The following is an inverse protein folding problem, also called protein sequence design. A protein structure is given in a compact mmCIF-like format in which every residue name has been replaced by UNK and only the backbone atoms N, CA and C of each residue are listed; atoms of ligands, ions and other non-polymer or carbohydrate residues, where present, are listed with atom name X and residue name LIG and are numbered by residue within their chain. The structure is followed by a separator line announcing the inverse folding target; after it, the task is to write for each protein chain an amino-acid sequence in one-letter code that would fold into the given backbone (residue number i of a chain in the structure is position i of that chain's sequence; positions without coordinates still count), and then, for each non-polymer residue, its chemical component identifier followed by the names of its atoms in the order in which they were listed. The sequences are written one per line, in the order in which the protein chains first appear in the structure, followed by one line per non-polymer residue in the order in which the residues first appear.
data_IF_249322834268
#
_entry.id   IF_249322834268
#
_cell.length_a   1.000
_cell.length_b   1.000
_cell.length_c   1.000
_cell.angle_alpha   90.00
_cell.angle_beta   90.00
_cell.angle_gamma   90.00
#
_symmetry.space_group_name_H-M   'P 1'
#
loop_
_entity.id
_entity.type
_entity.pdbx_description
1 polymer ?
#
# COMPACT_ATOMS: atom_id res chain seq x y z
N UNK A 1 5.93 -4.39 -3.34
CA UNK A 1 5.85 -5.37 -4.14
C UNK A 1 5.52 -6.64 -4.49
N UNK A 2 5.25 -6.99 -5.52
CA UNK A 2 4.76 -8.31 -5.54
C UNK A 2 5.35 -9.66 -5.07
N UNK A 3 5.24 -10.36 -3.94
CA UNK A 3 5.94 -11.71 -3.93
C UNK A 3 5.52 -12.69 -5.43
N UNK A 4 6.51 -12.49 -6.52
CA UNK A 4 6.30 -13.11 -7.68
C UNK A 4 6.83 -14.51 -7.27
N UNK A 5 5.67 -15.19 -8.15
CA UNK A 5 6.07 -16.44 -7.98
C UNK A 5 7.09 -17.03 -9.02
N UNK A 6 8.37 -17.53 -8.90
CA UNK A 6 9.70 -17.53 -9.21
C UNK A 6 10.33 -18.52 -8.80
N UNK A 7 11.36 -17.94 -8.80
CA UNK A 7 12.72 -19.27 -7.97
C UNK A 7 13.49 -18.63 -6.83
N UNK A 8 12.32 -18.46 -5.68
CA UNK A 8 12.69 -17.84 -4.36
C UNK A 8 13.35 -16.93 -4.46
N UNK A 9 13.61 -15.82 -5.29
CA UNK A 9 13.89 -14.71 -4.84
C UNK A 9 12.89 -13.59 -4.20
N UNK A 10 12.88 -12.68 -3.75
CA UNK A 10 12.29 -11.41 -3.32
C UNK A 10 12.60 -10.39 -4.45
N UNK A 11 11.60 -10.82 -5.91
CA UNK A 11 12.03 -9.71 -7.06
C UNK A 11 11.34 -8.30 -6.72
N UNK A 12 12.83 -7.67 -6.36
CA UNK A 12 12.65 -6.14 -6.34
C UNK A 12 13.21 -6.01 -7.95
N UNK A 13 12.27 -4.80 -9.05
CA UNK A 13 13.38 -4.26 -9.77
C UNK A 13 14.17 -3.25 -9.52
N UNK A 14 14.12 -3.08 -8.59
CA UNK A 14 15.25 -1.86 -7.60
C UNK A 14 16.18 -2.71 -6.49
N UNK A 15 17.13 -2.92 -6.85
CA UNK A 15 17.94 -3.43 -5.86
C UNK A 15 17.94 -2.39 -4.55
N UNK A 16 17.07 -3.56 -3.26
CA UNK A 16 17.84 -2.51 -1.99
C UNK A 16 19.48 -1.88 -2.00
N UNK A 17 19.11 -0.64 -2.37
CA UNK A 17 20.83 -0.29 -1.74
C UNK A 17 21.11 -0.84 -0.39
N UNK A 18 21.92 -1.92 -0.25
CA UNK A 18 22.93 -2.40 0.53
C UNK A 18 23.79 -1.34 1.61
N UNK A 19 23.67 -0.03 1.65
CA UNK A 19 23.40 1.13 2.25
C UNK A 19 22.84 1.06 3.58
N UNK A 20 21.60 1.10 3.21
CA UNK A 20 20.84 1.49 4.20
C UNK A 20 19.46 0.07 4.34
N UNK A 21 19.25 -0.21 5.91
CA UNK A 21 18.00 -0.98 5.74
C UNK A 21 17.02 -0.47 5.01
N UNK A 22 16.04 -1.13 4.45
CA UNK A 22 14.41 -1.12 4.23
C UNK A 22 13.71 -1.68 4.99
N UNK A 23 12.40 -0.66 4.91
CA UNK A 23 11.30 -1.27 5.37
C UNK A 23 10.47 -1.40 4.26
N UNK A 24 9.45 -2.75 3.60
CA UNK A 24 8.72 -2.74 2.37
C UNK A 24 7.81 -3.45 3.01
N UNK A 25 6.34 -2.83 2.80
CA UNK A 25 5.10 -3.53 2.29
C UNK A 25 5.07 -4.56 1.40
N UNK A 26 4.87 -6.10 1.62
CA UNK A 26 5.06 -7.34 0.83
C UNK A 26 3.72 -7.36 0.33
N UNK A 27 2.97 -7.28 -0.28
CA UNK A 27 1.31 -7.34 -0.68
C UNK A 27 1.68 -8.84 -1.13
N UNK A 28 0.58 -10.14 -1.09
CA UNK A 28 0.01 -10.56 -1.45
C UNK A 28 -1.10 -10.39 -2.07
N UNK A 29 -1.44 -10.15 -3.13
CA UNK A 29 -2.35 -9.93 -4.43
C UNK A 29 -2.89 -11.04 -4.87
N UNK A 30 -3.75 -11.09 -4.34
CA UNK A 30 -4.87 -12.28 -5.01
C UNK A 30 -6.31 -11.65 -6.04
N UNK A 31 -6.59 -10.96 -6.86
CA UNK A 31 -8.07 -10.20 -7.14
C UNK A 31 -8.68 -11.46 -7.33
N UNK A 32 -10.15 -11.83 -6.85
CA UNK A 32 -10.69 -12.28 -7.41
C UNK A 32 -11.94 -11.56 -7.92
N UNK A 33 -11.96 -11.60 -9.60
CA UNK A 33 -13.24 -10.60 -10.65
C UNK A 33 -13.77 -11.55 -10.37
N UNK A 34 -14.51 -11.90 -9.20
CA UNK A 34 -15.82 -12.40 -9.00
C UNK A 34 -16.58 -13.83 -9.45
N UNK A 35 -15.13 -14.10 -10.67
CA UNK A 35 -15.50 -15.38 -11.49
C UNK A 35 -14.74 -16.99 -10.80
N UNK A 36 -14.00 -16.76 -9.73
CA UNK A 36 -13.23 -18.17 -9.24
C UNK A 36 -12.61 -17.48 -7.91
N UNK A 37 -13.38 -17.84 -7.08
CA UNK A 37 -12.94 -17.65 -5.37
C UNK A 37 -12.27 -18.69 -4.95
N UNK A 38 -12.21 -19.91 -5.71
CA UNK A 38 -11.20 -20.94 -5.57
C UNK A 38 -9.46 -20.80 -5.96
N UNK A 39 -9.58 -20.06 -7.39
CA UNK A 39 -8.21 -19.70 -7.86
C UNK A 39 -8.03 -19.02 -7.20
N UNK A 40 -8.28 -17.50 -6.90
CA UNK A 40 -7.98 -16.27 -6.05
C UNK A 40 -7.64 -16.70 -4.72
N UNK A 41 -8.21 -17.83 -4.23
CA UNK A 41 -7.88 -17.94 -2.72
C UNK A 41 -6.22 -19.44 -2.63
N UNK A 42 -6.76 -19.91 -3.86
CA UNK A 42 -5.07 -20.77 -3.95
C UNK A 42 -3.90 -20.12 -4.62
N UNK A 43 -4.11 -19.04 -5.29
CA UNK A 43 -2.99 -18.29 -5.84
C UNK A 43 -2.58 -17.19 -4.52
N UNK A 44 -3.32 -16.77 -3.90
CA UNK A 44 -3.09 -16.20 -2.03
C UNK A 44 -2.46 -16.80 -1.35
N UNK A 45 -2.70 -18.72 -1.19
CA UNK A 45 -1.61 -19.29 -0.40
C UNK A 45 -0.29 -19.54 -1.19
N UNK A 46 -0.86 -19.93 -2.65
CA UNK A 46 0.84 -19.96 -3.55
C UNK A 46 1.59 -18.71 -3.06
N UNK A 47 1.18 -17.88 -2.73
CA UNK A 47 2.10 -16.08 -2.73
C UNK A 47 2.25 -16.29 -1.34
N UNK A 48 1.68 -16.34 -0.09
CA UNK A 48 1.98 -16.66 0.98
C UNK A 48 3.07 -17.94 1.59
N UNK A 49 2.94 -18.70 0.77
CA UNK A 49 4.29 -19.66 1.26
C UNK A 49 5.29 -19.26 0.37
N UNK A 50 5.12 -18.43 -0.98
CA UNK A 50 6.58 -17.99 -1.47
C UNK A 50 6.93 -17.38 -0.87
N UNK A 51 6.41 -16.10 -0.14
CA UNK A 51 6.61 -15.06 0.90
C UNK A 51 7.39 -15.74 1.58
N UNK A 52 7.09 -16.74 2.69
CA UNK A 52 7.63 -17.22 3.65
C UNK A 52 9.03 -17.81 3.14
N UNK A 53 8.93 -18.30 2.38
CA UNK A 53 10.34 -19.01 1.68
C UNK A 53 11.73 -18.07 1.38
N UNK A 54 10.85 -16.84 0.82
CA UNK A 54 11.79 -15.57 0.29
C UNK A 54 12.61 -14.94 1.76
N UNK A 55 11.58 -14.86 2.87
CA UNK A 55 12.00 -14.05 3.72
C UNK A 55 13.29 -15.28 4.48
N UNK A 56 12.92 -16.78 4.17
CA UNK A 56 13.92 -17.61 5.02
C UNK A 56 15.49 -18.13 4.19
N UNK A 57 15.48 -17.11 2.77
CA UNK A 57 16.30 -17.17 2.17
C UNK A 57 17.98 -16.27 2.54
N UNK A 58 18.58 -16.72 3.11
CA UNK A 58 19.64 -15.82 4.02
C UNK A 58 20.05 -14.57 2.68
N UNK A 59 20.41 -15.36 1.14
CA UNK A 59 20.51 -14.51 0.03
C UNK A 59 19.86 -13.10 0.07
N UNK A 60 18.70 -12.94 0.82
CA UNK A 60 17.67 -12.22 0.43
C UNK A 60 17.92 -11.13 1.62
N UNK A 61 18.78 -11.16 2.37
CA UNK A 61 18.91 -10.27 3.88
C UNK A 61 17.80 -9.55 4.00
N UNK A 62 16.83 -10.12 3.96
CA UNK A 62 14.97 -9.50 4.63
C UNK A 62 14.50 -10.89 5.90
N UNK A 63 13.91 -10.13 6.86
CA UNK A 63 13.52 -10.67 7.83
C UNK A 63 11.70 -10.14 8.04
N UNK A 64 11.35 -11.25 7.71
CA UNK A 64 9.72 -10.87 8.24
C UNK A 64 9.81 -10.00 9.56
N UNK A 65 8.54 -9.35 9.64
CA UNK A 65 8.25 -7.68 10.50
C UNK A 65 6.87 -8.05 11.01
N UNK A 66 6.55 -8.10 12.42
CA UNK A 66 4.99 -8.24 12.71
C UNK A 66 4.67 -7.33 14.03
N UNK A 67 5.52 -6.37 14.57
CA UNK A 67 6.06 -5.57 15.25
C UNK A 67 6.79 -4.17 14.88
N UNK A 68 6.50 -2.85 15.42
CA UNK A 68 7.32 -2.13 15.50
C UNK A 68 8.90 -2.95 15.93
N UNK A 69 8.90 -3.41 17.31
CA UNK A 69 10.61 -3.58 17.79
C UNK A 69 11.19 -4.85 16.62
N UNK A 70 10.36 -5.78 15.63
CA UNK A 70 10.72 -6.20 15.05
C UNK A 70 11.44 -5.59 14.09
N UNK A 71 10.93 -4.70 13.09
CA UNK A 71 11.88 -3.16 12.53
C UNK A 71 12.95 -3.23 13.05
N UNK A 72 12.95 -2.60 14.07
CA UNK A 72 14.11 -2.27 15.11
C UNK A 72 15.20 -2.97 15.00
N UNK A 73 15.20 -4.42 15.34
CA UNK A 73 15.91 -5.66 15.45
C UNK A 73 16.31 -5.64 13.66
N UNK A 74 15.47 -5.68 12.92
CA UNK A 74 16.14 -5.91 11.51
C UNK A 74 16.71 -4.70 11.26
N UNK A 75 16.84 -3.54 11.37
CA UNK A 75 17.86 -2.58 10.82
C UNK A 75 19.26 -2.30 11.97
N UNK A 76 19.06 -2.95 13.31
CA UNK A 76 20.33 -2.87 14.02
C UNK A 76 21.04 -4.46 13.71
N UNK A 77 20.47 -5.54 13.01
CA UNK A 77 21.31 -6.11 12.83
C UNK A 77 21.94 -6.10 11.07
N UNK A 78 21.36 -5.26 10.48
CA UNK A 78 21.83 -4.70 8.88
C UNK A 78 20.57 -5.37 7.76
N UNK A 79 20.07 -5.67 8.55
CA UNK A 79 18.59 -6.70 7.63
C UNK A 79 17.65 -5.70 7.01
N UNK A 80 17.01 -5.97 6.14
CA UNK A 80 15.78 -5.35 5.32
C UNK A 80 14.63 -6.10 5.86
N UNK A 81 13.63 -5.05 6.49
CA UNK A 81 12.38 -5.76 7.24
C UNK A 81 10.77 -5.63 6.00
N UNK A 82 10.33 -6.88 6.22
CA UNK A 82 9.40 -7.03 5.66
C UNK A 82 8.11 -7.13 6.14
N UNK A 83 6.96 -6.36 5.85
CA UNK A 83 5.75 -6.37 6.20
C UNK A 83 4.80 -6.65 5.74
N UNK A 84 4.32 -8.00 5.96
CA UNK A 84 3.23 -8.80 5.13
C UNK A 84 1.95 -8.17 4.57
N UNK A 85 1.21 -7.81 3.70
CA UNK A 85 -0.08 -7.05 3.36
C UNK A 85 -0.67 -7.59 2.57
N UNK A 86 -1.63 -7.18 2.78
CA UNK A 86 -3.13 -8.25 1.73
C UNK A 86 -3.78 -6.73 0.56
N UNK A 87 -3.77 -7.41 -0.61
CA UNK A 87 -4.33 -6.56 -1.70
C UNK A 87 -5.52 -7.47 -2.29
N UNK A 88 -6.31 -6.89 -2.35
CA UNK A 88 -8.01 -7.40 -2.72
C UNK A 88 -8.03 -8.91 -1.80
N UNK A 89 -8.20 -8.26 -0.65
CA UNK A 89 -8.27 -9.44 0.70
C UNK A 89 -9.51 -10.41 0.60
N UNK A 90 -10.67 -9.96 -0.48
CA UNK A 90 -11.74 -10.31 -0.73
C UNK A 90 -11.68 -11.84 -1.53
N UNK A 91 -10.26 -11.61 -2.56
CA UNK A 91 -10.14 -12.95 -3.05
C UNK A 91 -9.18 -13.62 -2.14
N UNK A 92 -8.72 -13.23 -1.29
CA UNK A 92 -7.38 -14.16 -0.31
C UNK A 92 -7.60 -14.63 0.82
N UNK A 93 -9.37 -14.18 1.22
CA UNK A 93 -10.06 -15.18 2.19
C UNK A 93 -11.02 -16.16 2.25
N UNK A 94 -11.56 -15.72 0.99
CA UNK A 94 -12.69 -16.56 0.41
C UNK A 94 -14.15 -16.53 0.98
N UNK A 95 -13.87 -15.10 1.49
CA UNK A 95 -15.07 -14.86 2.11
C UNK A 95 -15.24 -15.11 3.78
N UNK A 96 -13.95 -15.76 4.20
CA UNK A 96 -13.89 -16.52 5.69
C UNK A 96 -13.26 -15.68 6.24
N UNK A 97 -14.06 -15.53 7.86
CA UNK A 97 -13.50 -14.95 8.80
C UNK A 97 -12.11 -15.14 9.39
N UNK A 98 -12.64 -16.87 9.20
CA UNK A 98 -11.16 -17.49 10.03
C UNK A 98 -10.13 -17.32 9.19
N UNK A 99 -10.30 -17.20 7.45
CA UNK A 99 -9.07 -17.40 6.98
C UNK A 99 -9.03 -15.80 7.05
N UNK A 100 -9.27 -15.04 7.21
CA UNK A 100 -9.03 -13.63 7.83
C UNK A 100 -7.81 -13.69 9.04
N UNK A 101 -8.33 -14.61 10.12
CA UNK A 101 -7.34 -14.64 11.35
C UNK A 101 -6.18 -15.16 11.00
N UNK A 102 -6.58 -16.50 10.11
CA UNK A 102 -5.30 -17.73 9.43
C UNK A 102 -4.04 -16.38 8.81
N UNK A 103 -4.72 -15.39 7.99
CA UNK A 103 -3.76 -14.25 7.34
C UNK A 103 -2.67 -13.63 8.31
N UNK A 104 -3.62 -13.13 9.44
CA UNK A 104 -3.14 -12.66 10.59
C UNK A 104 -2.03 -13.25 11.36
N UNK A 105 -2.45 -14.66 11.45
CA UNK A 105 -1.79 -15.64 12.18
C UNK A 105 -0.28 -15.29 11.80
N UNK A 106 -0.27 -15.26 10.46
CA UNK A 106 0.81 -15.64 9.23
C UNK A 106 1.54 -14.43 9.53
N UNK A 107 0.84 -13.53 9.45
CA UNK A 107 1.94 -12.36 10.33
C UNK A 107 1.49 -11.12 9.63
N UNK A 108 0.09 -11.19 8.60
CA UNK A 108 -0.44 -9.80 7.90
C UNK A 108 -0.96 -8.41 8.54
N UNK A 109 -0.66 -7.49 8.38
CA UNK A 109 -1.02 -6.27 9.76
C UNK A 109 -1.36 -5.16 8.69
N UNK A 110 -1.39 -5.41 7.18
CA UNK A 110 -1.97 -4.33 6.49
C UNK A 110 -3.36 -5.08 5.45
N UNK A 111 -4.37 -4.50 5.36
CA UNK A 111 -5.07 -5.28 4.48
C UNK A 111 -6.21 -4.26 4.24
N UNK A 112 -5.77 -4.89 2.85
CA UNK A 112 -7.15 -3.79 1.56
C UNK A 112 -8.24 -4.78 1.54
N UNK A 113 -9.50 -4.50 1.51
CA UNK A 113 -10.72 -5.27 1.15
C UNK A 113 -10.90 -5.22 0.00
N UNK A 114 -10.79 -4.88 -0.93
CA UNK A 114 -10.99 -5.08 -2.14
C UNK A 114 -9.42 -4.85 -3.34
N UNK A 115 -9.80 -4.65 -4.46
CA UNK A 115 -8.97 -4.54 -5.65
C UNK A 115 -10.06 -4.17 -6.78
N UNK A 116 -11.19 -5.10 -7.01
CA UNK A 116 -12.21 -4.92 -7.17
C UNK A 116 -13.52 -5.15 -6.55
N UNK A 117 -14.50 -4.93 -7.11
CA UNK A 117 -15.83 -5.62 -6.13
C UNK A 117 -15.70 -6.93 -5.66
N UNK A 118 -15.52 -7.12 -4.72
CA UNK A 118 -15.72 -7.96 -4.04
C UNK A 118 -16.72 -7.95 -2.63
N UNK A 119 -17.13 -9.54 -2.42
CA UNK A 119 -17.70 -10.06 -1.36
C UNK A 119 -17.98 -8.81 0.02
N UNK A 120 -16.95 -8.12 0.14
CA UNK A 120 -16.68 -7.20 1.25
C UNK A 120 -17.05 -6.14 0.72
N UNK A 121 -16.25 -5.26 -0.02
CA UNK A 121 -16.70 -3.76 -0.48
C UNK A 121 -16.90 -3.52 -1.70
N UNK A 122 -17.30 -2.62 -2.70
CA UNK A 122 -17.23 -2.01 -3.35
C UNK A 122 -15.42 -1.83 -3.38
N UNK A 123 -15.28 -1.30 -5.23
CA UNK A 123 -13.85 -0.71 -5.52
C UNK A 123 -14.33 0.80 -6.10
N UNK A 124 -13.20 1.18 -6.70
CA UNK A 124 -12.89 2.64 -7.46
C UNK A 124 -12.98 1.75 -9.06
N UNK A 125 -12.55 0.81 -8.90
CA UNK A 125 -12.73 0.11 -10.66
C UNK A 125 -13.67 -0.84 -10.54
N UNK A 126 -15.01 -0.70 -10.67
CA UNK A 126 -16.81 -0.71 -10.93
C UNK A 126 -16.43 -0.85 -11.93
N UNK A 127 -16.94 -2.19 -12.61
CA UNK A 127 -17.44 -2.16 -13.99
C UNK A 127 -18.84 -1.74 -14.41
N UNK A 128 -18.84 -1.43 -15.69
CA UNK A 128 -20.26 -0.75 -16.08
C UNK A 128 -21.78 -1.98 -15.49
N UNK A 129 -22.51 -0.86 -15.08
CA UNK A 129 -23.66 -1.47 -14.66
C UNK A 129 -23.36 -2.25 -13.17
N UNK A 130 -22.09 -2.19 -12.33
CA UNK A 130 -21.66 -2.36 -11.07
C UNK A 130 -22.38 -1.00 -10.20
N UNK A 131 -22.86 -1.03 -9.08
CA UNK A 131 -23.20 -0.46 -8.04
C UNK A 131 -22.16 -0.10 -6.63
N UNK A 132 -22.43 0.96 -6.38
CA UNK A 132 -21.30 1.40 -5.10
C UNK A 132 -22.33 1.02 -4.33
N UNK A 133 -22.43 -0.19 -3.66
CA UNK A 133 -22.75 -0.60 -2.47
C UNK A 133 -21.83 0.01 -0.96
N UNK A 134 -20.90 -0.10 -1.32
CA UNK A 134 -20.27 0.36 -0.13
C UNK A 134 -19.38 -0.87 0.96
N UNK A 135 -19.53 -0.44 1.86
CA UNK A 135 -19.00 -1.80 2.74
C UNK A 135 -20.02 -2.66 3.27
N UNK A 136 -19.96 -3.86 2.71
CA UNK A 136 -21.11 -5.30 3.02
C UNK A 136 -21.08 -5.28 4.40
N UNK A 137 -22.04 -6.08 4.50
CA UNK A 137 -22.48 -6.70 5.89
C UNK A 137 -21.20 -7.76 6.44
N UNK A 138 -20.47 -8.35 5.51
CA UNK A 138 -19.86 -9.57 5.30
C UNK A 138 -18.42 -8.65 6.01
N UNK A 139 -18.33 -7.29 5.00
CA UNK A 139 -16.85 -7.00 5.24
C UNK A 139 -16.91 -5.81 6.34
N UNK A 140 -17.86 -5.38 7.38
CA UNK A 140 -18.42 -5.21 8.08
C UNK A 140 -17.68 -6.30 9.34
N UNK A 141 -17.94 -7.08 9.40
CA UNK A 141 -17.58 -8.48 9.99
C UNK A 141 -16.13 -8.66 10.19
N UNK A 142 -15.32 -8.39 8.77
CA UNK A 142 -14.18 -8.88 8.69
C UNK A 142 -12.95 -7.18 9.51
N UNK A 143 -13.55 -6.30 9.15
CA UNK A 143 -13.32 -4.58 9.92
C UNK A 143 -13.64 -4.63 11.24
N UNK A 144 -14.64 -5.46 11.93
CA UNK A 144 -14.56 -6.09 13.05
C UNK A 144 -13.79 -6.82 14.17
N UNK A 145 -13.61 -7.80 13.43
CA UNK A 145 -12.09 -9.04 13.52
C UNK A 145 -11.15 -8.19 13.38
N UNK A 146 -11.26 -7.69 12.49
CA UNK A 146 -9.42 -6.96 12.39
C UNK A 146 -9.40 -5.51 13.77
N UNK A 147 -10.23 -5.33 14.10
CA UNK A 147 -10.22 -4.04 15.00
C UNK A 147 -10.23 -5.10 16.32
N UNK A 148 -10.34 -6.18 16.84
CA UNK A 148 -9.80 -6.68 17.71
C UNK A 148 -8.54 -7.17 17.86
N UNK A 149 -8.32 -7.95 16.35
CA UNK A 149 -6.89 -8.34 16.22
C UNK A 149 -5.32 -7.23 16.21
N UNK A 150 -6.34 -6.18 15.88
CA UNK A 150 -5.36 -4.91 15.50
C UNK A 150 -4.48 -4.85 14.28
N UNK A 151 -5.54 -5.27 13.14
CA UNK A 151 -5.60 -5.42 11.61
C UNK A 151 -5.53 -3.46 11.22
N UNK A 152 -4.70 -3.41 10.66
CA UNK A 152 -4.72 -1.55 9.68
C UNK A 152 -5.61 -2.02 8.55
N UNK A 153 -6.07 -1.21 7.96
CA UNK A 153 -7.51 -1.17 6.67
C UNK A 153 -6.67 -0.42 5.83
N UNK A 154 -6.11 -0.95 4.47
CA UNK A 154 -5.69 -0.32 3.12
C UNK A 154 -6.67 0.24 2.94
N UNK A 155 -6.96 1.59 2.60
CA UNK A 155 -8.30 2.50 1.53
C UNK A 155 -7.84 2.46 0.27
N UNK A 156 -6.65 2.03 0.03
CA UNK A 156 -6.49 1.83 -1.71
C UNK A 156 -7.49 1.14 -2.29
N UNK A 157 -7.74 1.67 -3.07
CA UNK A 157 -9.01 0.55 -4.37
C UNK A 157 -10.75 0.89 -4.07
N UNK A 158 -10.59 1.28 -2.59
CA UNK A 158 -12.02 1.33 -2.41
C UNK A 158 -12.78 2.39 -3.18
N UNK A 159 -14.22 2.13 -2.97
CA UNK A 159 -15.27 3.31 -3.58
C UNK A 159 -14.89 4.55 -2.84
N UNK A 160 -15.83 5.38 -3.09
CA UNK A 160 -15.61 6.83 -2.09
C UNK A 160 -16.74 6.04 -0.94
N UNK A 161 -17.70 5.41 -1.47
CA UNK A 161 -18.70 4.59 -0.42
C UNK A 161 -18.03 4.29 0.79
N UNK A 162 -17.21 3.24 0.02
CA UNK A 162 -16.53 2.10 0.79
C UNK A 162 -15.61 2.78 1.51
N UNK A 163 -14.90 3.59 1.16
CA UNK A 163 -13.70 4.38 2.05
C UNK A 163 -14.73 5.13 3.01
N UNK A 164 -15.41 6.26 2.85
CA UNK A 164 -16.59 6.28 4.33
C UNK A 164 -16.86 5.16 5.15
N UNK A 165 -17.33 3.83 4.86
CA UNK A 165 -17.92 2.91 5.50
C UNK A 165 -16.93 2.22 6.03
N UNK A 166 -15.86 2.61 6.02
CA UNK A 166 -14.66 1.62 6.44
C UNK A 166 -13.56 3.09 7.50
N UNK A 167 -13.73 4.14 7.29
CA UNK A 167 -13.21 4.98 8.27
C UNK A 167 -14.23 5.46 9.64
N UNK A 168 -15.47 5.10 9.21
CA UNK A 168 -16.62 4.72 10.26
C UNK A 168 -16.56 3.74 11.28
N UNK A 169 -15.96 2.75 11.07
CA UNK A 169 -15.91 1.60 11.91
C UNK A 169 -14.36 1.42 12.24
N UNK A 170 -13.80 1.34 11.24
CA UNK A 170 -12.08 1.03 11.32
C UNK A 170 -11.71 2.04 12.84
N UNK A 171 -11.04 1.21 13.70
CA UNK A 171 -10.49 1.80 15.13
C UNK A 171 -9.04 1.92 15.20
N UNK A 172 -8.29 1.83 14.50
CA UNK A 172 -7.12 2.19 13.70
C UNK A 172 -6.87 3.30 12.90
N UNK A 173 -5.85 4.22 12.72
CA UNK A 173 -6.26 4.81 11.78
C UNK A 173 -6.03 4.27 10.20
N UNK A 174 -6.76 4.93 9.23
CA UNK A 174 -6.57 4.48 7.55
C UNK A 174 -4.91 4.80 7.18
N UNK A 175 -4.86 3.41 6.39
CA UNK A 175 -3.59 3.59 5.30
C UNK A 175 -4.42 3.62 4.09
N UNK A 176 -3.86 4.89 2.98
CA UNK A 176 -3.75 4.39 1.45
C UNK A 176 -2.43 4.66 0.94
N UNK A 177 -2.18 2.82 1.17
CA UNK A 177 -0.69 2.31 0.89
C UNK A 177 -0.17 3.24 -0.21
N UNK A 178 -0.97 3.08 -1.15
CA UNK A 178 -0.42 3.50 -2.76
C UNK A 178 -1.87 4.17 -3.47
N UNK A 179 -2.08 5.56 -2.74
CA UNK A 179 -2.85 6.45 -3.78
C UNK A 179 -2.34 7.75 -4.01
N UNK A 180 -2.96 8.34 -4.79
CA UNK A 180 -2.39 9.85 -5.41
C UNK A 180 -4.02 10.96 -4.81
N UNK A 181 -3.72 12.08 -6.06
CA UNK A 181 -5.00 13.22 -5.33
C UNK A 181 -6.32 13.13 -6.80
N UNK A 182 -7.00 13.34 -6.35
CA UNK A 182 -7.95 13.36 -7.66
C UNK A 182 -7.92 14.67 -7.91
N UNK A 183 -8.00 15.95 -7.23
CA UNK A 183 -7.74 17.40 -7.87
C UNK A 183 -6.51 17.55 -7.95
N UNK A 184 -5.56 17.05 -8.54
CA UNK A 184 -4.04 16.68 -9.60
C UNK A 184 -4.41 16.24 -10.79
N UNK A 185 -4.98 14.51 -10.34
CA UNK A 185 -5.38 13.62 -11.69
C UNK A 185 -6.93 13.23 -11.23
N UNK A 186 -7.96 13.68 -12.16
CA UNK A 186 -9.50 13.24 -11.88
C UNK A 186 -9.29 11.54 -12.57
N UNK A 187 -9.07 10.83 -11.40
CA UNK A 187 -9.06 9.39 -11.67
C UNK A 187 -9.90 8.56 -10.35
N UNK A 188 -10.80 7.88 -10.64
CA UNK A 188 -11.17 7.79 -9.22
C UNK A 188 -10.87 6.97 -8.30
N UNK A 189 -9.67 6.29 -8.76
CA UNK A 189 -8.55 5.45 -8.16
C UNK A 189 -7.58 6.12 -7.11
N UNK A 190 -7.68 7.76 -7.17
CA UNK A 190 -7.15 8.89 -6.78
C UNK A 190 -7.94 9.08 -4.93
N UNK A 191 -7.61 9.58 -4.30
CA UNK A 191 -8.31 9.99 -3.28
C UNK A 191 -8.96 11.34 -3.57
N UNK A 192 -9.81 11.58 -2.95
CA UNK A 192 -10.31 13.26 -2.94
C UNK A 192 -9.69 14.04 -1.58
N UNK A 193 -9.82 15.02 -1.55
CA UNK A 193 -9.27 16.12 -0.42
C UNK A 193 -9.99 15.62 0.78
N UNK A 194 -11.22 15.31 1.08
CA UNK A 194 -11.94 15.13 1.65
C UNK A 194 -11.39 13.87 2.62
N UNK A 195 -11.37 12.89 1.90
CA UNK A 195 -10.64 11.61 2.06
C UNK A 195 -9.60 11.30 2.59
N UNK A 196 -8.49 12.65 1.89
CA UNK A 196 -7.03 12.73 2.16
C UNK A 196 -6.70 13.28 3.57
N UNK A 197 -8.05 14.31 4.16
CA UNK A 197 -8.25 15.12 5.14
C UNK A 197 -8.38 14.23 6.05
N UNK A 198 -9.64 13.37 6.15
CA UNK A 198 -9.89 12.24 6.76
C UNK A 198 -8.84 11.10 7.24
N UNK A 199 -8.30 10.87 6.46
CA UNK A 199 -6.75 9.90 6.66
C UNK A 199 -5.73 10.85 7.51
N UNK A 200 -5.69 11.84 7.45
CA UNK A 200 -4.32 13.06 8.10
C UNK A 200 -5.46 13.07 9.41
N UNK A 201 -6.40 13.46 9.76
CA UNK A 201 -6.95 13.25 10.63
C UNK A 201 -7.21 12.27 11.68
N UNK A 202 -7.01 11.59 11.31
CA UNK A 202 -7.50 10.20 11.87
C UNK A 202 -5.71 9.97 12.50
N UNK A 203 -4.57 10.71 12.08
CA UNK A 203 -3.22 10.57 11.81
C UNK A 203 -2.79 8.79 11.23
N UNK A 204 -3.38 8.78 10.72
CA UNK A 204 -3.00 7.96 9.40
C UNK A 204 -1.54 8.12 8.06
N UNK A 205 -1.81 7.63 7.21
CA UNK A 205 -0.71 7.42 5.92
C UNK A 205 -1.17 7.38 4.65
N UNK A 206 -1.07 8.12 3.80
CA UNK A 206 -0.85 8.35 2.50
C UNK A 206 0.51 8.10 1.39
N UNK A 207 0.70 6.80 0.50
CA UNK A 207 1.43 6.60 0.18
C UNK A 207 1.42 6.94 -1.42
N UNK A 208 2.45 7.58 -2.18
CA UNK A 208 2.17 7.96 -3.05
C UNK A 208 2.43 6.63 -4.29
N UNK A 209 1.38 6.78 -5.59
CA UNK A 209 1.30 5.72 -6.33
C UNK A 209 2.11 6.19 -7.39
N UNK A 210 2.76 5.19 -8.18
CA UNK A 210 3.63 5.16 -9.34
C UNK A 210 2.85 4.92 -10.90
N UNK A 211 1.86 4.56 -10.98
CA UNK A 211 0.82 4.10 -11.70
C UNK A 211 0.80 5.26 -12.73
N UNK A 212 1.41 5.57 -14.06
CA UNK A 212 1.19 6.49 -14.64
C UNK A 212 -0.25 7.07 -15.10
N UNK A 213 -1.24 6.07 -15.18
CA UNK A 213 -2.48 6.56 -15.23
C UNK A 213 -3.24 7.05 -13.81
N UNK A 214 -2.41 7.35 -13.04
CA UNK A 214 -3.01 7.78 -11.70
C UNK A 214 -2.18 8.90 -11.03
N UNK A 215 -0.90 9.27 -12.21
CA UNK A 215 -0.49 10.66 -11.85
C UNK A 215 -0.86 12.02 -13.03
N UNK A 216 -1.16 11.54 -14.07
CA UNK A 216 -1.69 12.46 -15.09
C UNK A 216 -3.01 11.97 -16.07
N UNK A 217 -3.71 12.89 -16.51
CA UNK A 217 -4.68 12.21 -17.81
C UNK A 217 -3.83 11.94 -18.93
N UNK A 218 -3.23 13.19 -19.22
CA UNK A 218 -2.68 13.13 -20.31
C UNK A 218 -0.97 12.46 -20.27
N UNK A 219 -0.66 11.78 -21.27
CA UNK A 219 0.22 10.93 -21.60
C UNK A 219 1.94 11.44 -21.41
N UNK A 220 1.85 12.63 -21.81
CA UNK A 220 2.77 13.84 -22.34
C UNK A 220 3.82 14.19 -20.72
N UNK A 221 2.33 14.21 -20.10
CA UNK A 221 2.30 15.23 -18.28
C UNK A 221 2.68 14.00 -17.69
N UNK A 222 3.07 12.34 -17.68
CA UNK A 222 3.30 11.14 -16.73
C UNK A 222 4.62 11.17 -16.28
N UNK A 223 4.58 12.65 -15.73
CA UNK A 223 6.29 13.18 -15.32
C UNK A 223 6.53 12.91 -14.01
N UNK A 224 7.89 12.90 -13.23
CA UNK A 224 8.49 12.79 -11.74
C UNK A 224 8.05 13.93 -11.22
N UNK A 225 7.58 14.94 -12.42
CA UNK A 225 7.46 16.66 -11.68
C UNK A 225 5.57 16.39 -11.73
N UNK A 226 4.90 15.78 -12.17
CA UNK A 226 3.48 15.63 -11.78
C UNK A 226 3.09 14.77 -11.08
N UNK A 227 4.30 13.60 -10.68
CA UNK A 227 4.07 12.84 -9.24
C UNK A 227 4.16 13.66 -8.30
N UNK A 228 5.52 14.78 -8.24
CA UNK A 228 5.73 15.36 -6.98
C UNK A 228 4.53 16.47 -7.09
N UNK A 229 3.55 17.10 -7.71
CA UNK A 229 2.29 17.73 -7.88
C UNK A 229 1.81 16.95 -7.04
N UNK A 230 1.58 15.57 -6.69
CA UNK A 230 0.76 15.20 -5.78
C UNK A 230 1.13 15.27 -4.53
N UNK A 231 2.72 15.02 -4.28
CA UNK A 231 3.22 15.28 -2.77
C UNK A 231 3.27 16.86 -2.22
N UNK A 232 3.11 17.60 -3.19
CA UNK A 232 2.66 19.08 -2.75
C UNK A 232 1.35 19.33 -2.33
N UNK A 233 0.84 18.72 -3.16
CA UNK A 233 -1.05 18.88 -2.56
C UNK A 233 -0.99 18.28 -1.13
N UNK A 234 -0.57 16.73 -0.82
CA UNK A 234 -0.64 16.34 0.45
C UNK A 234 -0.31 17.43 1.40
N UNK A 235 1.05 18.02 0.96
CA UNK A 235 1.73 18.69 2.08
C UNK A 235 0.11 20.47 2.45
N UNK A 236 -0.19 20.87 1.41
CA UNK A 236 -0.93 21.89 1.17
C UNK A 236 -2.17 21.89 2.32
N UNK A 237 -2.93 20.28 2.22
CA UNK A 237 -3.50 20.01 3.00
C UNK A 237 -3.57 19.79 4.50
N UNK A 238 -2.23 19.85 4.69
CA UNK A 238 -1.43 19.67 6.31
C UNK A 238 -1.27 18.30 6.45
N UNK A 239 -0.75 17.00 5.15
CA UNK A 239 -0.03 15.82 5.56
C UNK A 239 1.43 15.95 5.75
N UNK A 240 2.13 16.80 6.13
CA UNK A 240 3.94 16.58 6.02
C UNK A 240 3.77 15.39 6.80
N UNK A 241 3.13 15.22 7.90
CA UNK A 241 3.39 13.65 8.90
C UNK A 241 2.84 12.46 8.30
N UNK A 242 1.88 12.78 7.28
CA UNK A 242 1.00 11.78 6.57
C UNK A 242 1.29 11.57 4.90
N UNK A 243 2.47 11.58 4.77
CA UNK A 243 3.30 11.59 2.99
C UNK A 243 4.22 10.44 3.12
N UNK A 244 4.32 9.56 2.65
CA UNK A 244 5.49 8.50 1.93
C UNK A 244 5.32 7.73 0.93
N UNK A 245 6.06 7.49 0.35
CA UNK A 245 6.02 6.54 -0.74
C UNK A 245 5.50 5.27 -0.97
N UNK A 246 4.45 5.08 -2.01
CA UNK A 246 3.56 3.81 -1.87
C UNK A 246 3.50 3.27 -3.19
N UNK A 247 4.30 3.42 -3.78
CA UNK A 247 5.05 3.18 -5.19
C UNK A 247 4.30 1.78 -6.15
N UNK A 248 3.91 1.21 -5.68
CA UNK A 248 3.23 0.19 -6.25
C UNK A 248 4.12 -0.51 -7.02
N UNK A 249 5.21 -0.59 -7.01
CA UNK A 249 6.21 -1.41 -7.63
C UNK A 249 6.40 -2.83 -8.05
N UNK A 250 6.37 -3.24 -9.26
CA UNK A 250 5.75 -4.72 -9.93
C UNK A 250 4.27 -4.78 -9.78
N UNK A 251 3.47 -3.75 -9.26
CA UNK A 251 2.17 -3.98 -9.16
C UNK A 251 1.38 -3.59 -10.50
N UNK A 252 2.29 -3.03 -11.60
CA UNK A 252 2.25 -2.05 -12.55
C UNK A 252 2.57 -3.00 -14.19
N UNK A 253 2.34 -2.54 -15.15
CA UNK A 253 3.17 -3.06 -16.14
C UNK A 253 4.58 -2.91 -16.16
N UNK A 254 5.62 -1.93 -15.26
CA UNK A 254 6.51 -1.46 -15.71
C UNK A 254 6.78 -0.37 -15.94
N UNK A 255 5.62 0.73 -16.13
CA UNK A 255 5.55 1.76 -16.70
C UNK A 255 6.07 2.74 -15.62
N UNK A 256 7.23 3.74 -15.45
CA UNK A 256 6.65 4.50 -14.70
C UNK A 256 7.00 6.09 -14.72
N UNK A 257 6.73 7.33 -13.83
CA UNK A 257 7.06 8.32 -14.62
C UNK A 257 8.15 8.38 -15.04
N UNK A 258 8.36 9.17 -16.04
CA UNK A 258 9.85 9.68 -16.66
C UNK A 258 10.56 11.11 -15.93
N UNK A 259 11.68 10.76 -15.98
CA UNK A 259 12.68 9.98 -16.60
C UNK A 259 13.29 8.73 -15.34
N UNK A 260 12.26 8.64 -14.87
CA UNK A 260 12.67 7.00 -13.95
C UNK A 260 13.44 5.95 -15.43
N UNK A 261 14.29 5.51 -14.53
CA UNK A 261 15.17 4.18 -15.14
C UNK A 261 15.59 3.27 -14.23
N UNK A 262 15.88 1.93 -14.80
CA UNK A 262 16.21 0.87 -13.56
C UNK A 262 17.43 1.38 -12.44
N UNK A 263 18.12 1.88 -12.79
CA UNK A 263 18.95 2.86 -12.06
C UNK A 263 18.90 4.23 -11.16
N UNK A 264 17.92 4.48 -11.41
CA UNK A 264 17.62 5.54 -10.92
C UNK A 264 16.10 5.62 -10.05
N UNK A 265 16.24 5.29 -8.74
CA UNK A 265 14.81 5.16 -7.89
C UNK A 265 14.26 6.24 -7.56
N UNK A 266 12.81 6.13 -7.86
CA UNK A 266 11.56 6.86 -7.33
C UNK A 266 11.83 7.39 -6.18
N UNK A 267 12.40 7.22 -5.44
CA UNK A 267 12.85 7.90 -3.97
C UNK A 267 13.74 9.12 -4.61
N UNK A 268 15.06 9.12 -5.04
CA UNK A 268 16.15 9.84 -5.42
C UNK A 268 15.35 11.27 -6.49
N UNK A 269 14.83 10.30 -7.35
CA UNK A 269 14.36 11.70 -7.91
C UNK A 269 13.16 12.21 -7.33
N UNK A 270 12.36 12.02 -6.65
CA UNK A 270 10.96 12.71 -5.27
C UNK A 270 12.08 13.74 -4.32
N UNK A 271 13.54 13.05 -3.93
CA UNK A 271 14.00 13.92 -3.43
C UNK A 271 14.27 14.92 -3.76
N UNK A 272 15.33 14.67 -4.75
CA UNK A 272 16.37 15.65 -5.77
C UNK A 272 15.09 16.94 -6.14
N UNK A 273 13.64 16.27 -6.41
CA UNK A 273 12.50 17.71 -6.96
C UNK A 273 12.37 18.12 -5.31
N UNK A 274 11.85 17.81 -4.24
CA UNK A 274 11.99 18.39 -2.87
C UNK A 274 13.25 19.32 -2.59
N UNK A 275 14.39 19.37 -2.78
CA UNK A 275 15.40 20.11 -2.74
C UNK A 275 15.44 21.20 -3.96
N UNK A 276 15.57 20.71 -4.90
CA UNK A 276 15.46 21.89 -5.70
C UNK A 276 14.07 22.85 -5.47
N UNK A 277 13.21 22.64 -4.67
CA UNK A 277 11.71 23.17 -4.64
C UNK A 277 12.06 24.07 -2.83
N UNK A 278 13.62 23.67 -2.68
CA UNK A 278 14.13 24.41 -0.89
C UNK A 278 13.37 23.60 0.34
N UNK A 279 13.02 22.53 0.06
CA UNK A 279 11.80 21.64 1.18
C UNK A 279 12.96 21.67 2.31
N UNK A 280 12.70 21.61 3.03
CA UNK A 280 14.00 21.51 4.81
C UNK A 280 14.14 19.68 4.11
N UNK A 281 15.59 19.37 4.83
CA UNK A 281 16.03 18.59 5.25
C UNK A 281 15.34 17.56 6.08
N UNK A 282 14.77 18.13 6.86
CA UNK A 282 13.68 17.54 8.01
C UNK A 282 12.63 16.86 6.92
N UNK A 283 11.91 17.90 6.16
CA UNK A 283 10.75 17.27 5.52
C UNK A 283 11.25 16.20 4.67
N UNK A 284 12.37 16.30 4.06
CA UNK A 284 12.86 14.95 2.75
C UNK A 284 12.80 14.03 3.62
N UNK A 285 13.16 13.89 4.59
CA UNK A 285 13.34 12.64 5.92
C UNK A 285 12.27 12.08 6.38
N UNK A 286 11.40 13.13 6.73
CA UNK A 286 9.95 12.69 6.98
C UNK A 286 9.07 12.05 5.57
N UNK A 287 9.17 12.14 4.43
CA UNK A 287 8.59 11.75 3.60
C UNK A 287 9.19 10.46 3.19
N UNK A 288 10.34 10.20 2.80
CA UNK A 288 11.54 9.38 2.40
C UNK A 288 11.68 8.11 3.26
N UNK A 289 10.58 8.58 4.81
CA UNK A 289 10.60 6.91 5.60
C UNK A 289 10.33 7.17 7.25
N UNK A 290 10.96 8.40 7.63
CA UNK A 290 10.21 8.70 9.27
C UNK A 290 8.82 8.81 9.35
N UNK A 291 8.10 9.52 8.76
CA UNK A 291 6.54 9.41 8.59
C UNK A 291 5.86 7.68 8.70
N UNK A 292 6.20 6.92 8.22
CA UNK A 292 5.73 5.21 8.06
C UNK A 292 6.39 4.97 8.69
N UNK A 293 7.62 4.96 9.75
CA UNK A 293 8.48 4.97 11.01
C UNK A 293 7.66 5.31 12.27
N UNK A 294 7.10 6.48 11.96
CA UNK A 294 6.56 7.05 13.14
C UNK A 294 5.01 6.63 13.32
N UNK A 295 4.05 6.39 12.32
CA UNK A 295 2.95 5.36 12.10
C UNK A 295 3.02 4.06 12.61
N UNK A 296 4.30 3.21 12.12
CA UNK A 296 4.01 1.82 12.80
C UNK A 296 4.76 2.10 13.98
N UNK A 297 5.61 2.96 14.26
CA UNK A 297 5.39 2.78 15.75
C UNK A 297 4.81 2.75 17.09
N UNK A 298 3.42 3.88 16.30
CA UNK A 298 2.27 3.93 17.08
C UNK A 298 1.20 2.98 17.04
N UNK A 299 1.25 1.89 15.88
CA UNK A 299 -0.31 1.34 15.67
C UNK A 299 0.54 0.20 15.19
N UNK A 300 1.39 -0.27 14.95
CA UNK A 300 1.87 -1.73 14.93
C UNK A 300 2.41 -2.50 15.50
#
# INVERSE_FOLDING_TARGET
MRVAAGNGELVTRYNFSNTYPHLQFCAIFSPSDGKDADVAYAKSVASLEHFKRSVELPANNVVQVRTYADIENAFNSGKNAALLTIEGGGGCIKSSVEKFVELYDAGARVFGLSWRNTPLASSAFMREGEEDTGLTELGRKIVSKGNELGMIFDVSHLSDKSFWDVAEVAKKPLVATHSNFRSICDCTRNLTDDMAKEIIRQDGMIGLNLYLGFVHENVSDQTVESLFRHLDHCLSLGGEDHIGFGGDIDGTSGEYPAPLTEERSIHDALVELMLKHNYSETLVNKVAGENYLNFLRKYL
#
